data_IF_389795876459
#
_entry.id   IF_389795876459
#
_cell.length_a   1.000
_cell.length_b   1.000
_cell.length_c   1.000
_cell.angle_alpha   90.00
_cell.angle_beta   90.00
_cell.angle_gamma   90.00
#
_symmetry.space_group_name_H-M   'P 1'
#
loop_
_entity.id
_entity.type
_entity.pdbx_description
1 polymer ?
#
# COMPACT_ATOMS: atom_id res chain seq x y z
N UNK A 1 -11.98 0.44 33.32
CA UNK A 1 -11.72 -0.18 33.98
C UNK A 1 -12.42 -2.11 33.15
N UNK A 2 -13.10 -1.74 32.54
CA UNK A 2 -13.40 -2.98 31.67
C UNK A 2 -13.09 -2.95 29.99
N UNK A 3 -11.90 -2.43 29.90
CA UNK A 3 -10.42 -2.58 28.51
C UNK A 3 -9.69 -3.52 28.32
N UNK A 4 -9.84 -4.14 29.34
CA UNK A 4 -8.26 -5.26 29.69
C UNK A 4 -9.03 -6.61 29.81
N UNK A 5 -10.25 -7.20 29.46
CA UNK A 5 -10.53 -8.66 29.71
C UNK A 5 -11.38 -9.27 28.65
N UNK A 6 -11.27 -8.22 27.60
CA UNK A 6 -11.86 -9.38 26.23
C UNK A 6 -10.38 -9.48 25.64
N UNK A 7 -8.95 -9.43 26.15
CA UNK A 7 -7.69 -10.13 26.03
C UNK A 7 -7.76 -11.77 26.16
N UNK A 8 -8.42 -12.48 24.95
CA UNK A 8 -8.18 -14.36 24.94
C UNK A 8 -9.48 -14.33 24.03
N UNK A 9 -9.64 -14.07 22.73
CA UNK A 9 -9.37 -15.49 21.58
C UNK A 9 -9.51 -14.60 20.27
N UNK A 10 -8.52 -14.30 19.83
CA UNK A 10 -8.25 -14.13 18.36
C UNK A 10 -7.52 -15.85 18.55
N UNK A 11 -8.04 -16.45 17.48
CA UNK A 11 -7.19 -17.43 16.76
C UNK A 11 -5.99 -16.81 16.33
N UNK A 12 -5.06 -17.11 16.95
CA UNK A 12 -3.66 -16.88 16.37
C UNK A 12 -3.11 -17.62 15.33
N UNK A 13 -4.01 -16.62 14.28
CA UNK A 13 -3.66 -16.96 13.05
C UNK A 13 -1.79 -16.77 12.73
N UNK A 14 -1.25 -17.72 12.20
CA UNK A 14 0.39 -17.62 12.59
C UNK A 14 0.14 -17.65 10.79
N UNK A 15 1.47 -17.07 10.30
CA UNK A 15 1.77 -17.51 8.48
C UNK A 15 2.19 -19.16 8.82
N UNK A 16 1.63 -19.76 7.27
CA UNK A 16 2.17 -21.06 7.30
C UNK A 16 3.41 -21.26 7.20
N UNK A 17 4.28 -22.60 7.53
CA UNK A 17 5.83 -22.25 8.18
C UNK A 17 6.40 -22.33 6.67
N UNK A 18 6.24 -22.83 5.39
CA UNK A 18 6.89 -22.82 4.20
C UNK A 18 7.18 -20.81 4.02
N UNK A 19 6.12 -20.66 4.54
CA UNK A 19 5.82 -18.86 4.66
C UNK A 19 6.46 -18.21 5.12
N UNK A 20 6.67 -18.81 6.68
CA UNK A 20 7.32 -18.04 7.59
C UNK A 20 8.87 -18.07 6.98
N UNK A 21 9.34 -19.69 6.92
CA UNK A 21 10.64 -19.88 6.39
C UNK A 21 11.49 -18.76 5.29
N UNK A 22 10.53 -18.51 4.35
CA UNK A 22 11.18 -18.12 3.15
C UNK A 22 10.82 -16.65 3.23
N UNK A 23 9.92 -15.84 4.23
CA UNK A 23 9.83 -14.69 4.02
C UNK A 23 10.29 -13.60 5.06
N UNK A 24 10.53 -14.66 5.95
CA UNK A 24 11.04 -13.82 7.52
C UNK A 24 12.10 -14.28 7.86
N UNK A 25 12.25 -15.67 8.08
CA UNK A 25 13.35 -16.33 8.80
C UNK A 25 15.16 -16.69 7.73
N UNK A 26 14.63 -16.66 6.37
CA UNK A 26 15.91 -16.43 5.73
C UNK A 26 16.72 -15.25 4.79
N UNK A 27 15.46 -14.10 5.48
CA UNK A 27 15.69 -12.82 5.15
C UNK A 27 16.29 -12.24 6.13
N UNK A 28 17.24 -12.28 7.09
CA UNK A 28 18.45 -11.33 7.61
C UNK A 28 19.36 -11.32 6.88
N UNK A 29 19.79 -12.09 6.06
CA UNK A 29 20.95 -11.51 5.01
C UNK A 29 21.09 -10.41 4.54
N UNK A 30 19.99 -10.09 3.55
CA UNK A 30 19.48 -9.09 3.32
C UNK A 30 19.17 -7.61 4.04
N UNK A 31 19.22 -8.00 4.78
CA UNK A 31 18.15 -6.65 6.11
C UNK A 31 18.70 -5.23 6.02
N UNK A 32 18.43 -4.23 5.45
CA UNK A 32 19.06 -2.97 5.42
C UNK A 32 18.81 -2.21 6.66
N UNK A 33 20.06 -1.68 7.24
CA UNK A 33 19.33 -0.92 8.93
C UNK A 33 19.81 0.62 7.99
N UNK A 34 18.66 1.19 8.69
CA UNK A 34 18.31 2.78 8.43
C UNK A 34 18.66 3.42 10.05
N UNK A 35 19.74 4.70 9.99
CA UNK A 35 19.79 4.98 10.94
C UNK A 35 18.60 6.27 11.73
N UNK A 36 17.41 5.79 10.90
CA UNK A 36 16.27 6.65 11.61
C UNK A 36 15.66 5.60 12.81
N UNK A 37 14.53 6.58 13.85
CA UNK A 37 14.27 5.93 14.84
C UNK A 37 12.82 5.94 14.89
N UNK A 38 12.15 5.06 14.23
CA UNK A 38 10.82 5.06 13.97
C UNK A 38 9.70 5.64 15.34
N UNK A 39 10.37 5.67 16.60
CA UNK A 39 9.61 6.36 17.84
C UNK A 39 9.04 8.20 17.72
N UNK A 40 10.59 8.43 16.92
CA UNK A 40 10.75 10.30 16.30
C UNK A 40 9.28 10.74 15.39
N UNK A 41 8.74 9.67 15.06
CA UNK A 41 7.83 10.09 13.86
C UNK A 41 6.77 10.61 14.38
N UNK A 42 6.37 11.44 14.38
CA UNK A 42 5.67 12.73 14.90
C UNK A 42 4.20 12.18 14.32
N UNK A 43 2.93 12.37 15.08
CA UNK A 43 1.80 11.93 15.56
C UNK A 43 0.61 12.81 15.51
N UNK A 44 -1.00 12.98 15.08
CA UNK A 44 -1.38 14.05 15.67
C UNK A 44 -1.99 13.73 17.31
N UNK A 45 -2.50 14.53 17.79
CA UNK A 45 -3.07 14.12 19.28
C UNK A 45 -4.06 13.09 19.45
N UNK A 46 -4.72 13.05 18.77
CA UNK A 46 -5.45 11.48 18.29
C UNK A 46 -4.92 9.97 18.27
N UNK A 47 -3.46 10.23 17.64
CA UNK A 47 -2.56 9.06 17.67
C UNK A 47 -2.91 8.17 16.20
N UNK A 48 -3.81 8.63 15.14
CA UNK A 48 -4.59 7.84 14.43
C UNK A 48 -3.96 8.82 12.86
N UNK A 49 -3.44 9.63 13.02
CA UNK A 49 -3.44 10.22 11.90
C UNK A 49 -2.12 11.04 12.21
N UNK A 50 -1.61 11.06 10.71
CA UNK A 50 -0.35 11.93 10.47
C UNK A 50 -0.76 13.57 10.74
N UNK A 51 0.89 14.55 10.57
CA UNK A 51 0.31 15.79 10.60
C UNK A 51 0.01 15.98 9.92
N UNK A 52 -0.43 17.02 8.63
CA UNK A 52 -1.24 17.15 7.32
C UNK A 52 0.31 18.51 7.12
N UNK A 53 0.81 17.95 6.38
CA UNK A 53 2.33 19.02 5.44
C UNK A 53 1.65 19.50 3.82
N UNK A 54 2.40 20.09 4.20
CA UNK A 54 2.36 21.50 2.52
C UNK A 54 3.21 20.47 1.34
N UNK A 55 2.43 20.04 0.32
CA UNK A 55 3.11 19.24 -0.92
C UNK A 55 3.55 19.94 -1.64
N UNK A 56 4.51 19.40 -2.10
CA UNK A 56 5.33 20.00 -2.92
C UNK A 56 5.43 19.63 -4.03
N UNK A 57 4.88 20.58 -5.05
CA UNK A 57 4.27 20.42 -6.48
C UNK A 57 5.73 20.14 -7.04
N UNK A 58 6.65 19.39 -7.28
CA UNK A 58 7.59 19.13 -7.73
C UNK A 58 8.27 17.52 -8.12
N UNK A 59 8.31 17.03 -9.29
CA UNK A 59 8.88 15.65 -9.45
C UNK A 59 10.34 15.89 -9.23
N UNK A 60 10.67 14.83 -9.16
CA UNK A 60 12.58 14.77 -9.12
C UNK A 60 13.08 13.81 -10.32
N UNK A 61 14.12 14.11 -10.79
CA UNK A 61 14.90 13.27 -11.18
C UNK A 61 15.77 12.48 -10.01
N UNK A 62 16.09 11.31 -10.36
CA UNK A 62 16.91 9.96 -9.81
C UNK A 62 18.31 10.97 -9.15
N UNK A 63 18.69 11.61 -10.44
CA UNK A 63 20.19 12.44 -9.88
C UNK A 63 19.69 13.34 -9.24
N UNK A 64 18.46 14.12 -9.09
CA UNK A 64 18.83 14.89 -8.19
C UNK A 64 18.91 14.76 -6.80
N UNK A 65 17.95 13.70 -6.29
CA UNK A 65 18.10 12.94 -5.17
C UNK A 65 19.21 12.19 -4.74
N UNK A 66 19.91 11.69 -5.64
CA UNK A 66 20.92 10.61 -5.31
C UNK A 66 22.45 10.93 -5.31
N UNK A 67 22.72 12.24 -6.44
CA UNK A 67 23.95 12.44 -6.18
C UNK A 67 24.30 13.08 -5.16
N UNK A 68 26.32 13.05 -5.62
CA UNK A 68 26.85 13.29 -4.18
C UNK A 68 26.66 14.75 -3.66
N UNK A 69 25.98 15.44 -4.71
CA UNK A 69 26.33 16.91 -3.63
C UNK A 69 24.53 17.32 -4.09
N UNK A 70 23.95 16.16 -4.12
CA UNK A 70 22.24 16.34 -3.71
C UNK A 70 22.10 16.86 -2.25
N UNK A 71 21.25 17.93 -1.97
CA UNK A 71 20.64 18.55 -0.75
C UNK A 71 20.05 17.30 -0.15
N UNK A 72 19.45 16.52 -1.19
CA UNK A 72 18.45 15.42 -0.22
C UNK A 72 18.87 14.16 0.32
N UNK A 73 20.46 13.85 -0.50
CA UNK A 73 21.10 12.63 0.24
C UNK A 73 20.42 11.37 0.45
N UNK A 74 19.78 11.31 -0.46
CA UNK A 74 19.13 9.93 -0.67
C UNK A 74 19.73 8.72 -1.17
N UNK A 75 20.26 7.47 -0.42
CA UNK A 75 21.04 6.32 -1.21
C UNK A 75 20.06 5.51 -1.82
N UNK A 76 20.49 5.54 -2.89
CA UNK A 76 19.89 4.31 -3.83
C UNK A 76 20.52 2.85 -3.30
N UNK A 77 19.02 1.82 -2.88
CA UNK A 77 19.51 0.56 -2.72
C UNK A 77 19.34 -0.15 -4.36
N UNK A 78 19.84 -0.71 -4.59
CA UNK A 78 19.79 -1.72 -5.81
C UNK A 78 18.74 -3.06 -5.28
N UNK A 79 17.92 -3.26 -6.04
CA UNK A 79 16.66 -4.68 -5.81
C UNK A 79 16.36 -5.27 -6.86
N UNK A 80 16.69 -7.16 -6.34
CA UNK A 80 16.42 -7.40 -7.53
C UNK A 80 14.92 -8.06 -8.13
N UNK A 81 14.06 -7.48 -6.99
CA UNK A 81 12.41 -7.47 -7.13
C UNK A 81 11.87 -8.67 -6.74
N UNK A 82 12.87 -9.57 -6.35
CA UNK A 82 12.80 -11.07 -5.75
C UNK A 82 13.02 -11.65 -4.30
N UNK A 83 14.29 -10.95 -3.80
CA UNK A 83 14.30 -11.16 -2.31
C UNK A 83 14.11 -10.32 -1.54
N UNK A 84 13.59 -11.18 -0.78
CA UNK A 84 13.02 -10.11 0.25
C UNK A 84 13.31 -9.47 1.29
N UNK A 85 13.89 -8.19 1.07
CA UNK A 85 14.62 -7.27 2.07
C UNK A 85 13.97 -6.39 3.01
N UNK A 86 14.11 -6.87 4.32
CA UNK A 86 13.58 -5.91 5.76
C UNK A 86 14.23 -4.49 5.73
N UNK A 87 14.13 -3.32 6.14
CA UNK A 87 14.09 -2.56 6.01
C UNK A 87 14.09 -1.76 7.69
N UNK A 88 15.07 -2.46 8.45
CA UNK A 88 15.06 -1.75 9.99
C UNK A 88 15.66 -0.28 10.41
N UNK A 89 14.96 0.55 11.07
CA UNK A 89 15.25 1.26 11.46
C UNK A 89 16.71 1.18 13.28
N UNK A 90 16.68 2.15 13.80
CA UNK A 90 17.78 1.87 14.32
C UNK A 90 17.85 1.27 15.98
N UNK A 91 16.34 0.73 16.03
CA UNK A 91 15.74 0.02 17.48
C UNK A 91 15.72 -1.35 16.72
N UNK A 92 15.99 -2.08 15.43
CA UNK A 92 15.77 -3.48 14.63
C UNK A 92 14.41 -3.33 14.66
N UNK A 93 13.63 -2.85 14.52
CA UNK A 93 12.48 -2.43 14.25
C UNK A 93 11.81 -2.07 12.61
N UNK A 94 11.14 -3.45 12.06
CA UNK A 94 11.06 -3.77 10.70
C UNK A 94 10.00 -2.94 9.92
N UNK A 95 9.98 -1.15 9.17
CA UNK A 95 9.45 -0.62 8.86
C UNK A 95 9.06 -0.15 7.52
N UNK A 96 9.41 -1.12 7.03
CA UNK A 96 9.52 -1.12 5.00
C UNK A 96 10.15 -2.93 5.37
N UNK A 97 9.39 -3.54 4.39
CA UNK A 97 9.65 -4.99 3.31
C UNK A 97 9.40 -4.78 2.06
N UNK A 98 10.75 -4.85 1.33
CA UNK A 98 10.76 -5.26 0.25
C UNK A 98 9.98 -6.75 -0.23
N UNK A 99 9.18 -6.87 -0.49
CA UNK A 99 8.15 -8.21 -0.44
C UNK A 99 8.55 -9.06 -1.36
N UNK A 100 9.37 -8.74 -2.48
CA UNK A 100 9.61 -9.72 -3.88
C UNK A 100 8.35 -10.22 -4.17
N UNK A 101 8.49 -11.46 -4.52
CA UNK A 101 7.55 -12.46 -5.25
C UNK A 101 7.08 -14.02 -4.37
N UNK A 102 5.80 -14.64 -4.59
CA UNK A 102 6.07 -15.85 -4.90
C UNK A 102 6.93 -16.47 -5.21
N UNK A 103 7.38 -18.02 -4.91
CA UNK A 103 7.78 -19.34 -5.97
C UNK A 103 6.54 -19.64 -6.80
N UNK A 104 6.21 -18.57 -7.64
CA UNK A 104 4.87 -19.23 -8.79
C UNK A 104 5.58 -18.59 -9.94
N UNK A 105 6.03 -19.30 -10.87
CA UNK A 105 6.33 -18.91 -12.01
C UNK A 105 5.31 -18.37 -13.34
N UNK A 106 3.82 -18.53 -12.39
CA UNK A 106 2.93 -17.42 -12.99
C UNK A 106 3.11 -15.84 -12.48
N UNK A 107 4.30 -15.39 -11.72
CA UNK A 107 3.44 -14.39 -11.09
C UNK A 107 3.88 -13.15 -11.94
N UNK A 108 4.92 -13.65 -13.04
CA UNK A 108 4.98 -12.64 -14.25
C UNK A 108 3.62 -11.79 -14.68
N UNK A 109 2.77 -12.88 -15.18
CA UNK A 109 1.91 -12.93 -15.86
C UNK A 109 0.57 -12.67 -14.88
N UNK A 110 0.59 -12.58 -13.71
CA UNK A 110 -0.02 -11.50 -12.21
C UNK A 110 -0.15 -10.28 -12.72
N UNK A 111 1.02 -10.02 -12.68
CA UNK A 111 1.91 -8.45 -13.36
C UNK A 111 0.98 -7.85 -14.87
N UNK A 112 1.78 -8.23 -15.33
CA UNK A 112 1.48 -8.47 -17.05
C UNK A 112 -0.24 -7.90 -16.58
N UNK A 113 -1.58 -9.35 -16.23
CA UNK A 113 -2.73 -9.10 -16.50
C UNK A 113 -3.27 -7.57 -15.84
N UNK A 114 -2.47 -7.62 -14.58
CA UNK A 114 -3.04 -6.70 -13.79
C UNK A 114 -2.79 -5.09 -14.09
N UNK A 115 -1.39 -5.07 -15.09
CA UNK A 115 -1.25 -3.75 -15.65
C UNK A 115 -2.14 -3.47 -17.05
N UNK A 116 -2.51 -4.28 -17.85
CA UNK A 116 -3.15 -4.42 -19.07
C UNK A 116 -4.46 -4.17 -18.36
N UNK A 117 -5.21 -4.74 -17.40
CA UNK A 117 -6.71 -4.61 -17.28
C UNK A 117 -6.61 -3.32 -16.49
N UNK A 118 -5.56 -2.69 -15.90
CA UNK A 118 -5.60 -1.11 -15.48
C UNK A 118 -5.84 0.00 -16.43
N UNK A 119 -5.36 -0.40 -17.96
CA UNK A 119 -5.03 0.34 -19.17
C UNK A 119 -6.13 0.35 -19.50
N UNK A 120 -7.02 -0.99 -19.77
CA UNK A 120 -8.36 -1.49 -20.06
C UNK A 120 -9.25 -0.41 -19.61
N UNK A 121 -9.09 0.01 -18.39
CA UNK A 121 -10.07 0.39 -17.25
C UNK A 121 -9.72 2.29 -17.58
N UNK A 122 -8.16 2.19 -17.74
CA UNK A 122 -8.08 3.75 -17.40
C UNK A 122 -8.92 4.08 -18.75
N UNK A 123 -8.87 3.18 -20.28
CA UNK A 123 -9.62 3.95 -21.11
C UNK A 123 -10.86 4.27 -21.05
N UNK A 124 -11.63 3.33 -20.44
CA UNK A 124 -12.85 3.57 -19.75
C UNK A 124 -13.68 4.54 -18.63
N UNK A 125 -12.75 4.89 -18.06
CA UNK A 125 -13.14 5.70 -17.27
C UNK A 125 -13.20 7.18 -17.52
N UNK A 126 -14.89 8.05 -17.08
CA UNK A 126 -14.80 9.29 -18.06
C UNK A 126 -14.38 10.30 -16.66
N UNK A 127 -12.81 10.96 -17.16
CA UNK A 127 -11.97 11.67 -16.61
C UNK A 127 -12.47 13.47 -16.72
N UNK A 128 -12.65 14.03 -15.26
CA UNK A 128 -12.57 15.18 -15.24
C UNK A 128 -11.81 15.95 -16.10
N UNK A 129 -12.55 17.18 -16.84
CA UNK A 129 -12.16 18.14 -17.82
C UNK A 129 -10.98 17.21 -19.10
N UNK A 130 -11.94 15.95 -19.07
CA UNK A 130 -10.68 15.23 -20.15
C UNK A 130 -8.97 14.64 -19.86
N UNK A 131 -9.14 14.98 -18.49
CA UNK A 131 -7.94 14.30 -17.54
C UNK A 131 -6.57 15.36 -17.84
N UNK A 132 -7.19 16.71 -18.40
CA UNK A 132 -6.75 17.66 -18.20
C UNK A 132 -5.94 18.40 -17.14
N UNK A 133 -6.46 17.92 -15.88
CA UNK A 133 -5.96 18.51 -14.54
C UNK A 133 -4.88 17.97 -13.94
N UNK A 134 -4.52 18.17 -13.26
CA UNK A 134 -3.14 17.67 -12.35
C UNK A 134 -3.48 17.07 -10.86
N UNK A 135 -3.53 16.07 -10.69
CA UNK A 135 -4.05 15.51 -9.36
C UNK A 135 -2.99 15.88 -8.20
N UNK A 136 -3.49 16.17 -7.18
CA UNK A 136 -3.12 16.52 -5.81
C UNK A 136 -1.80 15.87 -5.53
N UNK A 137 -1.46 15.16 -6.00
CA UNK A 137 0.01 14.32 -5.71
C UNK A 137 0.89 13.79 -6.85
N UNK A 138 0.49 14.52 -8.13
CA UNK A 138 1.43 14.42 -9.08
C UNK A 138 0.70 14.14 -10.51
N UNK A 139 1.07 14.53 -11.88
CA UNK A 139 0.44 14.28 -12.95
C UNK A 139 0.06 13.31 -13.35
N UNK A 140 -1.11 12.57 -12.53
CA UNK A 140 -1.39 11.16 -13.06
C UNK A 140 -3.03 11.11 -12.32
N UNK A 141 -4.18 10.42 -13.29
CA UNK A 141 -4.81 10.15 -12.24
C UNK A 141 -5.14 8.79 -11.04
N UNK A 142 -5.64 8.98 -9.85
CA UNK A 142 -5.83 8.20 -9.20
C UNK A 142 -7.44 8.05 -8.41
N UNK A 143 -8.10 6.48 -8.37
CA UNK A 143 -9.16 6.41 -8.11
C UNK A 143 -9.48 5.52 -6.81
N UNK A 144 -9.64 5.69 -6.06
CA UNK A 144 -9.99 4.73 -4.87
C UNK A 144 -11.30 4.04 -4.75
N UNK A 145 -10.64 2.86 -4.60
CA UNK A 145 -11.99 1.68 -4.14
C UNK A 145 -11.62 0.86 -2.81
N UNK A 146 -13.31 0.97 -2.21
CA UNK A 146 -13.05 0.37 -0.63
C UNK A 146 -13.46 1.36 0.23
N UNK A 147 -13.42 0.84 1.96
CA UNK A 147 -14.26 1.61 2.74
C UNK A 147 -12.98 2.24 3.17
N UNK A 148 -13.25 4.15 3.31
CA UNK A 148 -12.68 5.06 3.87
C UNK A 148 -13.51 5.94 4.74
N UNK A 149 -12.71 6.88 5.23
CA UNK A 149 -12.94 7.67 6.69
C UNK A 149 -11.92 9.04 5.91
N UNK A 150 -12.81 10.17 6.31
CA UNK A 150 -12.24 11.39 6.12
C UNK A 150 -12.89 12.42 4.86
N UNK A 151 -12.41 13.32 4.35
CA UNK A 151 -12.70 14.38 3.16
C UNK A 151 -14.23 14.68 3.41
N UNK A 152 -14.61 15.18 4.67
CA UNK A 152 -16.28 15.43 5.09
C UNK A 152 -16.90 14.27 5.51
N UNK A 153 -16.92 13.27 5.23
CA UNK A 153 -17.11 12.01 5.74
C UNK A 153 -18.17 11.77 6.92
N UNK A 154 -19.27 12.09 7.70
CA UNK A 154 -19.51 11.35 8.63
C UNK A 154 -18.84 10.44 10.37
N UNK A 155 -19.22 9.56 9.16
CA UNK A 155 -18.75 7.54 9.51
C UNK A 155 -17.83 7.27 7.90
N UNK A 156 -17.42 6.12 8.27
CA UNK A 156 -16.82 5.30 7.52
C UNK A 156 -17.42 5.10 6.08
N UNK A 157 -17.45 5.34 5.29
CA UNK A 157 -18.34 5.02 4.02
C UNK A 157 -17.46 4.00 2.87
N UNK A 158 -18.47 3.46 1.97
CA UNK A 158 -17.50 3.09 0.30
C UNK A 158 -17.42 4.44 -0.05
N UNK A 159 -16.35 3.94 -1.51
CA UNK A 159 -15.81 5.23 -1.86
C UNK A 159 -16.71 5.61 -2.60
N UNK A 160 -17.06 6.93 -2.79
CA UNK A 160 -18.11 7.57 -3.70
C UNK A 160 -17.70 8.11 -5.03
N UNK A 161 -18.29 7.33 -6.17
CA UNK A 161 -17.90 7.57 -7.59
C UNK A 161 -19.54 7.00 -7.93
N UNK A 162 -19.16 7.81 -9.46
CA UNK A 162 -20.55 7.87 -10.61
C UNK A 162 -20.54 6.36 -11.02
N UNK A 163 -21.52 5.89 -10.87
CA UNK A 163 -22.12 4.19 -11.19
C UNK A 163 -21.18 3.93 -12.39
N UNK A 164 -21.08 4.49 -13.54
CA UNK A 164 -20.22 4.51 -14.59
C UNK A 164 -18.87 4.12 -13.73
N UNK A 165 -18.29 4.78 -13.02
CA UNK A 165 -16.79 4.63 -12.50
C UNK A 165 -16.91 3.46 -11.70
N UNK A 166 -17.88 3.47 -10.86
CA UNK A 166 -18.23 2.12 -9.50
C UNK A 166 -18.06 0.97 -10.11
N UNK A 167 -18.65 0.81 -11.48
CA UNK A 167 -18.89 -0.35 -12.28
C UNK A 167 -17.26 -0.65 -12.70
N UNK A 168 -16.37 -0.04 -12.91
CA UNK A 168 -15.23 -0.34 -13.33
C UNK A 168 -14.25 -0.73 -12.85
N UNK A 169 -14.43 -0.09 -11.19
CA UNK A 169 -13.27 -0.10 -9.72
C UNK A 169 -13.85 -1.72 -9.67
N UNK A 170 -15.69 -2.36 -9.90
CA UNK A 170 -15.69 -3.01 -8.97
C UNK A 170 -14.69 -4.30 -10.38
N UNK A 171 -14.83 -4.03 -11.79
CA UNK A 171 -13.92 -5.08 -12.38
C UNK A 171 -12.75 -4.88 -12.13
N UNK A 172 -12.45 -4.05 -11.69
CA UNK A 172 -10.87 -4.12 -11.30
C UNK A 172 -10.45 -5.17 -9.89
N UNK A 173 -11.36 -4.64 -8.75
CA UNK A 173 -11.73 -5.61 -8.00
C UNK A 173 -11.66 -6.86 -7.93
N UNK A 174 -12.95 -7.44 -9.26
CA UNK A 174 -12.98 -8.95 -9.06
C UNK A 174 -11.73 -9.15 -10.08
N UNK A 175 -11.00 -8.78 -10.77
CA UNK A 175 -9.79 -9.18 -11.82
C UNK A 175 -8.93 -9.78 -10.86
N UNK A 176 -8.53 -11.24 -11.61
CA UNK A 176 -8.45 -12.48 -10.74
C UNK A 176 -6.77 -12.11 -10.26
N UNK A 177 -6.02 -11.01 -11.13
CA UNK A 177 -4.84 -10.86 -10.96
C UNK A 177 -4.82 -9.90 -9.97
N UNK A 178 -5.59 -8.82 -9.57
CA UNK A 178 -5.48 -7.49 -8.37
C UNK A 178 -5.87 -8.43 -7.34
N UNK A 179 -6.91 -9.45 -7.17
CA UNK A 179 -7.09 -10.21 -6.01
C UNK A 179 -6.02 -11.08 -5.36
N UNK A 180 -4.88 -11.62 -6.50
CA UNK A 180 -3.97 -12.32 -5.83
C UNK A 180 -2.77 -11.21 -5.09
N UNK A 181 -2.51 -10.18 -6.24
CA UNK A 181 -1.60 -8.68 -5.44
C UNK A 181 -2.01 -8.64 -4.05
N UNK A 182 -3.66 -8.18 -4.00
CA UNK A 182 -3.94 -8.12 -2.80
C UNK A 182 -4.07 -9.21 -1.40
N UNK A 183 -4.23 -10.22 -1.46
CA UNK A 183 -3.88 -11.90 -1.24
C UNK A 183 -2.82 -11.90 -0.90
N UNK A 184 -1.65 -11.98 -1.38
CA UNK A 184 -0.09 -12.23 -1.13
C UNK A 184 0.38 -10.64 -0.19
N UNK A 185 -0.13 -9.51 -0.71
CA UNK A 185 0.34 -8.42 0.16
C UNK A 185 -0.17 -8.53 1.57
N UNK A 186 -1.80 -9.41 2.25
CA UNK A 186 -1.98 -9.51 3.27
C UNK A 186 -1.18 -10.63 4.12
N UNK A 187 -0.97 -11.54 3.10
CA UNK A 187 -0.36 -12.85 3.36
C UNK A 187 1.17 -12.51 4.18
N UNK A 188 1.80 -11.41 3.04
CA UNK A 188 2.99 -11.28 3.56
C UNK A 188 2.76 -9.82 5.01
N UNK A 189 2.15 -9.37 5.05
CA UNK A 189 1.77 -8.30 6.59
C UNK A 189 1.33 -9.52 7.51
N UNK A 190 1.17 -10.89 7.17
CA UNK A 190 0.69 -11.43 8.58
C UNK A 190 1.55 -11.76 9.02
N UNK A 191 3.08 -12.24 8.29
CA UNK A 191 3.92 -12.75 8.17
C UNK A 191 4.99 -12.08 9.03
N UNK A 192 5.32 -10.81 8.93
CA UNK A 192 6.08 -9.68 9.00
C UNK A 192 5.33 -8.92 10.20
N UNK A 193 4.46 -8.56 10.46
CA UNK A 193 3.77 -7.79 11.65
C UNK A 193 2.27 -8.25 12.04
N UNK A 194 2.63 -9.66 12.40
CA UNK A 194 1.18 -10.65 12.61
C UNK A 194 0.18 -9.57 13.89
N UNK A 195 0.75 -9.06 14.84
CA UNK A 195 -0.08 -8.43 16.18
C UNK A 195 -0.80 -7.61 15.29
N UNK A 196 -0.08 -6.25 14.43
CA UNK A 196 -1.01 -5.52 13.88
C UNK A 196 -1.63 -5.85 12.31
N UNK A 197 -1.30 -7.00 12.03
CA UNK A 197 -2.22 -7.75 10.94
C UNK A 197 -3.55 -7.98 11.11
N UNK A 198 -3.26 -8.53 12.93
CA UNK A 198 -4.69 -8.42 13.57
C UNK A 198 -5.53 -7.42 13.88
N UNK A 199 -4.97 -6.41 14.68
CA UNK A 199 -5.71 -5.43 14.46
C UNK A 199 -6.47 -4.35 13.10
N UNK A 200 -5.85 -4.48 11.70
CA UNK A 200 -6.12 -4.75 10.94
C UNK A 200 -7.61 -5.31 10.27
N UNK A 201 -7.54 -6.76 10.56
CA UNK A 201 -8.63 -7.33 10.58
C UNK A 201 -9.60 -7.53 11.06
N UNK A 202 -9.27 -7.41 12.79
CA UNK A 202 -10.79 -6.85 13.59
C UNK A 202 -11.01 -5.80 13.90
N UNK A 203 -10.66 -4.90 13.26
CA UNK A 203 -11.41 -3.46 12.97
C UNK A 203 -12.06 -3.36 11.99
N UNK A 204 -11.70 -3.92 10.55
CA UNK A 204 -12.03 -4.52 9.06
C UNK A 204 -13.35 -5.16 9.77
N UNK A 205 -13.12 -6.29 10.32
CA UNK A 205 -14.68 -7.59 10.71
C UNK A 205 -15.47 -6.54 11.51
N UNK A 206 -14.57 -6.09 12.76
CA UNK A 206 -16.34 -5.14 13.35
C UNK A 206 -17.13 -3.77 12.54
N UNK A 207 -15.86 -3.55 11.52
CA UNK A 207 -16.95 -2.37 11.07
C UNK A 207 -17.90 -2.86 10.22
N UNK A 208 -17.62 -4.06 9.03
CA UNK A 208 -18.59 -5.17 8.54
C UNK A 208 -19.58 -5.45 9.22
N UNK A 209 -19.15 -5.75 10.16
CA UNK A 209 -20.19 -6.24 11.11
C UNK A 209 -21.49 -5.42 12.16
N UNK A 210 -21.13 -3.99 11.95
CA UNK A 210 -21.37 -2.98 12.41
C UNK A 210 -22.53 -2.30 11.45
N UNK A 211 -22.11 -2.52 10.30
CA UNK A 211 -22.79 -1.52 8.81
C UNK A 211 -23.16 -2.41 7.82
N UNK A 212 -24.04 -3.26 7.43
CA UNK A 212 -23.89 -4.14 6.06
C UNK A 212 -24.35 -3.42 4.93
N UNK A 213 -24.42 -2.16 4.66
CA UNK A 213 -24.02 -1.73 3.19
C UNK A 213 -22.14 -1.31 3.32
N UNK A 214 -21.51 -1.67 3.96
CA UNK A 214 -19.92 -1.55 3.86
C UNK A 214 -19.66 -2.96 3.18
N UNK A 215 -18.45 -2.39 1.78
CA UNK A 215 -18.69 -3.88 0.80
C UNK A 215 -16.69 -4.00 1.16
N UNK A 216 -16.62 -4.81 1.56
CA UNK A 216 -14.89 -5.20 1.45
C UNK A 216 -14.39 -5.60 0.03
N UNK A 217 -13.43 -4.85 -0.12
CA UNK A 217 -12.62 -5.04 -1.65
C UNK A 217 -12.17 -6.57 -2.08
N UNK A 218 -11.35 -7.33 -0.70
CA UNK A 218 -11.07 -8.27 -1.81
C UNK A 218 -11.43 -9.15 -0.40
N UNK A 219 -11.94 -10.89 -0.30
CA UNK A 219 -12.16 -11.58 0.82
C UNK A 219 -10.93 -11.82 1.40
N UNK A 220 -9.88 -12.10 1.07
CA UNK A 220 -8.65 -12.07 1.25
C UNK A 220 -7.23 -11.30 2.02
N UNK A 221 -8.25 -10.43 1.92
CA UNK A 221 -7.02 -8.92 2.19
C UNK A 221 -7.71 -8.48 3.40
N UNK A 222 -6.74 -7.90 4.07
CA UNK A 222 -7.20 -7.11 5.02
C UNK A 222 -7.18 -5.51 5.43
N UNK A 223 -6.72 -5.14 4.14
CA UNK A 223 -6.97 -3.81 3.66
C UNK A 223 -8.59 -3.18 3.29
N UNK A 224 -8.79 -1.99 3.83
CA UNK A 224 -9.97 -1.68 3.85
C UNK A 224 -10.20 -0.73 2.38
N UNK A 225 -9.28 -0.39 2.06
CA UNK A 225 -9.26 0.68 0.91
C UNK A 225 -8.13 0.28 -0.30
N UNK A 226 -8.20 0.18 -1.35
CA UNK A 226 -7.11 0.12 -2.74
C UNK A 226 -7.58 1.44 -3.41
N UNK A 227 -5.79 1.89 -3.77
CA UNK A 227 -5.73 3.15 -4.66
C UNK A 227 -5.81 2.17 -5.90
N UNK A 228 -5.94 2.89 -7.09
CA UNK A 228 -5.41 2.58 -8.59
C UNK A 228 -5.14 3.98 -9.44
N UNK A 229 -3.80 3.63 -9.41
CA UNK A 229 -2.79 4.75 -9.94
C UNK A 229 -2.73 4.79 -11.03
N UNK A 230 -3.25 5.49 -12.21
CA UNK A 230 -4.26 5.29 -13.88
C UNK A 230 -2.50 5.85 -14.67
N UNK A 231 -1.92 5.09 -15.43
CA UNK A 231 -0.64 5.51 -16.02
C UNK A 231 -0.87 6.88 -17.33
N UNK A 232 0.07 6.88 -18.22
CA UNK A 232 1.28 5.74 -18.69
C UNK A 232 2.67 6.15 -18.12
N UNK A 233 2.31 7.37 -16.86
CA UNK A 233 3.23 7.69 -15.77
C UNK A 233 2.72 8.23 -14.57
N UNK A 234 3.08 7.47 -13.32
CA UNK A 234 2.49 7.70 -12.23
C UNK A 234 3.68 7.95 -11.07
N UNK A 235 4.22 9.52 -11.37
CA UNK A 235 4.91 10.07 -10.71
C UNK A 235 4.34 10.61 -9.59
N UNK A 236 4.95 10.45 -8.14
CA UNK A 236 4.00 10.96 -7.03
C UNK A 236 5.11 12.68 -6.59
N UNK A 237 4.50 13.54 -6.46
CA UNK A 237 4.70 14.42 -5.45
C UNK A 237 5.19 13.67 -4.40
N UNK A 238 6.44 14.61 -3.29
CA UNK A 238 6.30 14.09 -2.15
C UNK A 238 5.84 14.73 -1.58
N UNK A 239 4.96 13.65 -0.77
CA UNK A 239 3.55 13.77 -0.26
C UNK A 239 4.05 12.47 1.63
N UNK A 240 2.75 12.48 2.14
CA UNK A 240 2.61 11.51 3.33
C UNK A 240 0.79 11.34 3.32
N UNK A 241 1.06 10.07 3.41
CA UNK A 241 -0.25 9.84 3.78
C UNK A 241 -0.87 9.61 4.90
N UNK A 242 -0.83 11.19 5.25
CA UNK A 242 -1.34 11.38 6.81
C UNK A 242 -2.60 10.93 7.21
N UNK A 243 -3.54 9.99 6.32
CA UNK A 243 -4.77 9.19 6.69
C UNK A 243 -4.64 7.96 6.91
N UNK A 244 -3.22 7.60 6.78
CA UNK A 244 -3.26 6.15 7.45
C UNK A 244 -3.09 6.24 8.93
N UNK A 245 -2.84 5.20 9.14
CA UNK A 245 -2.86 4.77 10.81
C UNK A 245 -0.95 4.94 10.68
N UNK A 246 -0.41 5.79 11.54
CA UNK A 246 0.71 6.37 11.45
C UNK A 246 1.73 5.00 11.99
N UNK A 247 1.22 4.60 12.45
CA UNK A 247 2.18 2.69 13.01
C UNK A 247 1.64 2.03 12.10
N UNK A 248 0.73 2.02 10.99
CA UNK A 248 0.46 1.09 10.05
C UNK A 248 1.21 1.17 8.79
N UNK A 249 1.23 -0.16 8.36
CA UNK A 249 1.27 -0.92 7.25
C UNK A 249 0.30 0.03 5.61
N UNK A 250 1.16 0.21 4.67
CA UNK A 250 0.54 0.09 3.49
C UNK A 250 1.17 -0.75 2.95
N UNK A 251 0.82 -1.44 1.19
CA UNK A 251 1.13 -2.31 0.03
C UNK A 251 0.97 -1.47 -0.79
N UNK A 252 2.01 -1.52 -1.71
CA UNK A 252 2.90 -1.11 -2.88
C UNK A 252 3.04 -2.15 -4.18
N UNK A 253 2.21 -2.01 -4.76
CA UNK A 253 2.69 -2.65 -6.49
C UNK A 253 2.82 -2.23 -7.58
N UNK A 254 4.48 -1.97 -8.01
CA UNK A 254 4.68 -1.30 -9.25
C UNK A 254 4.14 -2.12 -10.53
N UNK A 255 2.96 -1.85 -10.97
CA UNK A 255 2.57 -2.37 -12.48
C UNK A 255 3.37 -1.82 -13.78
N UNK A 256 2.83 -2.55 -14.74
CA UNK A 256 3.19 -1.93 -16.28
C UNK A 256 4.62 -2.60 -16.71
N UNK A 257 5.20 -1.87 -17.97
CA UNK A 257 6.40 -2.35 -18.58
C UNK A 257 7.13 -0.85 -17.94
N UNK A 258 8.31 -0.94 -17.77
CA UNK A 258 9.45 0.41 -17.03
C UNK A 258 10.76 -0.66 -17.16
N UNK A 259 11.49 0.65 -17.39
CA UNK A 259 12.69 0.01 -17.04
C UNK A 259 13.32 0.63 -15.80
N UNK A 260 13.19 -0.49 -14.84
CA UNK A 260 13.48 0.06 -12.95
C UNK A 260 14.81 0.79 -12.37
N UNK A 261 15.81 0.61 -13.61
CA UNK A 261 17.14 1.59 -13.47
C UNK A 261 16.73 3.03 -14.14
N UNK A 262 15.83 3.01 -14.64
CA UNK A 262 15.58 4.73 -15.20
C UNK A 262 14.22 5.49 -14.42
N UNK A 263 13.38 4.57 -13.52
CA UNK A 263 12.18 5.19 -13.22
C UNK A 263 11.54 4.08 -12.23
N UNK A 264 10.37 4.65 -11.69
CA UNK A 264 9.56 3.80 -10.71
C UNK A 264 10.42 3.52 -9.26
N UNK A 265 10.86 4.29 -9.09
CA UNK A 265 11.70 4.20 -7.69
C UNK A 265 11.19 4.60 -6.64
N UNK A 266 10.91 4.22 -5.49
CA UNK A 266 10.29 4.61 -4.09
C UNK A 266 11.01 4.70 -3.17
#
# INVERSE_FOLDING_TARGET
>A
MRAREEETRAVDEQPRPGVRAKYVNDSGDAAIDVPFNATDIRVASTGYLGPRTAIIEKEFLLEELTSPDSEYGFRLHEWDGQTVTPIADSNKRVVVVLAGHPDDPTWDAVHTSAAEELEKARARVRWPKGGREKGRRGNFHALQSGIAFGGGQPKPMNAAHVDHTKSILRGLNEHWAIIRIATFASALFLSWAPRLYHVYKSCLEALLSHDDLLIRNFAGSVFAAITYNFGPCTVTFPHRDFQNLPFGWCAVTALGRFNHRKGGHL
#
